data_IF_087126048422
#
_entry.id   IF_087126048422
#
_cell.length_a   1.000
_cell.length_b   1.000
_cell.length_c   1.000
_cell.angle_alpha   90.00
_cell.angle_beta   90.00
_cell.angle_gamma   90.00
#
_symmetry.space_group_name_H-M   'P 1'
#
loop_
_entity.id
_entity.type
_entity.pdbx_description
1 polymer ?
#
# COMPACT_ATOMS: atom_id res chain seq x y z
N UNK A 1 -13.67 -8.90 -37.38
CA UNK A 1 -13.12 -8.87 -38.06
C UNK A 1 -11.77 -7.83 -38.18
N UNK A 2 -12.31 -5.95 -37.91
CA UNK A 2 -11.52 -5.09 -37.79
C UNK A 2 -10.14 -5.46 -36.95
N UNK A 3 -10.76 -6.05 -35.76
CA UNK A 3 -9.82 -6.11 -34.55
C UNK A 3 -8.50 -6.73 -34.56
N UNK A 4 -8.43 -7.99 -35.26
CA UNK A 4 -7.83 -8.93 -35.62
C UNK A 4 -6.90 -8.44 -36.70
N UNK A 5 -7.17 -7.49 -37.51
CA UNK A 5 -6.13 -7.04 -38.51
C UNK A 5 -5.67 -6.04 -37.76
N UNK A 6 -6.00 -5.31 -37.04
CA UNK A 6 -5.14 -3.99 -36.43
C UNK A 6 -4.28 -4.55 -35.04
N UNK A 7 -4.58 -5.94 -34.58
CA UNK A 7 -3.18 -6.52 -33.54
C UNK A 7 -2.57 -7.27 -34.87
N UNK A 8 -2.79 -7.77 -35.77
CA UNK A 8 -1.76 -8.43 -36.86
C UNK A 8 -0.73 -7.20 -37.09
N UNK A 9 -0.98 -6.10 -37.40
CA UNK A 9 -0.40 -4.79 -38.05
C UNK A 9 0.46 -4.46 -36.58
N UNK A 10 0.10 -4.66 -35.69
CA UNK A 10 1.24 -4.53 -34.33
C UNK A 10 1.67 -5.55 -33.65
N UNK A 11 1.94 -6.56 -34.01
CA UNK A 11 2.44 -7.98 -33.88
C UNK A 11 4.13 -7.42 -33.44
N UNK A 12 4.70 -6.71 -34.99
CA UNK A 12 6.01 -6.32 -34.66
C UNK A 12 6.44 -4.97 -33.83
N UNK A 13 5.49 -4.31 -33.58
CA UNK A 13 5.42 -3.04 -32.60
C UNK A 13 5.52 -3.80 -31.03
N UNK A 14 5.12 -4.59 -30.83
CA UNK A 14 4.45 -5.35 -29.71
C UNK A 14 5.73 -6.29 -29.55
N UNK A 15 6.26 -7.34 -30.36
CA UNK A 15 7.76 -7.50 -30.65
C UNK A 15 8.64 -7.06 -30.01
N UNK A 16 8.79 -5.82 -30.31
CA UNK A 16 9.83 -4.75 -30.47
C UNK A 16 9.62 -4.03 -29.23
N UNK A 17 8.45 -3.66 -28.32
CA UNK A 17 8.30 -3.48 -27.36
C UNK A 17 8.50 -4.48 -26.23
N UNK A 18 7.76 -5.54 -26.60
CA UNK A 18 8.75 -6.53 -25.25
C UNK A 18 9.87 -7.10 -25.48
N UNK A 19 10.17 -7.19 -26.78
CA UNK A 19 11.56 -7.57 -26.47
C UNK A 19 12.91 -6.36 -26.26
N UNK A 20 12.00 -4.99 -26.17
CA UNK A 20 12.88 -3.82 -25.27
C UNK A 20 12.84 -3.84 -24.01
N UNK A 21 11.57 -4.37 -23.25
CA UNK A 21 11.26 -4.83 -22.24
C UNK A 21 12.26 -5.76 -21.15
N UNK A 22 12.12 -6.89 -22.16
CA UNK A 22 12.85 -7.64 -21.56
C UNK A 22 14.30 -7.59 -21.74
N UNK A 23 14.53 -6.68 -23.06
CA UNK A 23 16.33 -6.85 -23.10
C UNK A 23 16.31 -5.75 -21.88
N UNK A 24 16.19 -4.97 -21.35
CA UNK A 24 16.76 -4.41 -20.33
C UNK A 24 15.59 -4.11 -18.68
N UNK A 25 15.54 -5.96 -18.66
CA UNK A 25 14.70 -6.36 -17.36
C UNK A 25 16.12 -6.84 -16.72
N UNK A 26 16.01 -6.84 -15.58
CA UNK A 26 16.75 -7.90 -14.59
C UNK A 26 16.73 -8.88 -14.50
N UNK A 27 18.51 -9.89 -14.12
CA UNK A 27 18.45 -10.94 -14.34
C UNK A 27 17.49 -11.80 -13.33
N UNK A 28 17.23 -11.48 -12.13
CA UNK A 28 15.79 -12.18 -11.33
C UNK A 28 14.86 -12.38 -12.56
N UNK A 29 14.15 -11.32 -13.18
CA UNK A 29 12.91 -11.51 -13.72
C UNK A 29 13.09 -12.50 -15.02
N UNK A 30 14.63 -12.32 -15.75
CA UNK A 30 14.84 -13.35 -17.24
C UNK A 30 15.01 -14.81 -16.38
N UNK A 31 15.29 -14.92 -15.05
CA UNK A 31 15.17 -16.03 -14.66
C UNK A 31 13.96 -16.50 -13.79
N UNK A 32 13.28 -15.93 -13.53
CA UNK A 32 11.91 -16.67 -13.06
C UNK A 32 10.97 -16.96 -14.29
N UNK A 33 11.08 -15.85 -15.71
CA UNK A 33 9.98 -16.05 -16.53
C UNK A 33 11.22 -17.16 -17.59
N UNK A 34 12.23 -17.29 -17.67
CA UNK A 34 12.85 -18.76 -18.18
C UNK A 34 12.24 -19.89 -17.28
N UNK A 35 12.50 -19.77 -15.99
CA UNK A 35 11.77 -20.94 -14.87
C UNK A 35 10.34 -21.69 -15.61
N UNK A 36 9.48 -20.27 -15.31
CA UNK A 36 7.93 -20.69 -15.56
C UNK A 36 7.90 -21.13 -16.83
N UNK A 37 8.28 -20.85 -18.24
CA UNK A 37 8.49 -21.02 -19.75
C UNK A 37 8.69 -22.98 -19.76
N UNK A 38 9.63 -23.12 -19.04
CA UNK A 38 10.50 -24.29 -18.77
C UNK A 38 9.26 -25.44 -18.24
N UNK A 39 9.12 -24.86 -17.14
CA UNK A 39 7.79 -25.59 -16.14
C UNK A 39 6.67 -25.86 -17.01
N UNK A 40 5.76 -24.83 -17.91
CA UNK A 40 4.77 -24.77 -19.04
C UNK A 40 5.19 -25.91 -19.71
N UNK A 41 6.79 -26.72 -20.25
CA UNK A 41 6.69 -27.77 -21.06
C UNK A 41 6.10 -28.79 -20.12
N UNK A 42 6.82 -28.44 -18.78
CA UNK A 42 6.88 -29.95 -17.85
C UNK A 42 5.11 -30.05 -17.54
N UNK A 43 4.37 -29.59 -17.69
CA UNK A 43 2.89 -29.35 -17.50
C UNK A 43 2.07 -30.53 -18.50
N UNK A 44 2.51 -30.49 -19.51
CA UNK A 44 2.04 -31.94 -20.33
C UNK A 44 2.36 -32.87 -19.62
N UNK A 45 2.82 -33.20 -18.67
CA UNK A 45 3.19 -34.69 -17.67
C UNK A 45 1.80 -34.45 -16.97
N UNK A 46 1.19 -35.34 -16.14
CA UNK A 46 0.23 -35.39 -15.47
C UNK A 46 1.16 -35.59 -13.83
N UNK A 47 2.27 -36.73 -14.11
CA UNK A 47 3.00 -36.91 -12.87
C UNK A 47 3.83 -35.40 -12.65
N UNK A 48 4.28 -35.12 -13.50
CA UNK A 48 4.97 -33.63 -13.18
C UNK A 48 4.17 -32.51 -12.82
N UNK A 49 2.75 -32.62 -13.13
CA UNK A 49 1.90 -31.33 -12.22
C UNK A 49 1.88 -31.93 -11.24
N UNK A 50 1.79 -33.28 -10.63
CA UNK A 50 1.44 -33.81 -9.60
C UNK A 50 2.35 -33.37 -8.44
N UNK A 51 4.13 -33.69 -8.82
CA UNK A 51 5.12 -33.45 -8.10
C UNK A 51 5.66 -32.38 -7.74
N UNK A 52 4.97 -31.40 -8.36
CA UNK A 52 5.21 -30.39 -8.44
C UNK A 52 4.63 -28.91 -8.26
N UNK A 53 2.99 -29.04 -8.11
CA UNK A 53 1.77 -28.43 -7.50
C UNK A 53 1.69 -29.02 -6.20
N UNK A 54 1.03 -28.10 -5.65
CA UNK A 54 0.55 -28.59 -3.77
C UNK A 54 -0.70 -29.02 -3.93
N UNK A 55 -0.59 -30.36 -3.48
CA UNK A 55 -1.45 -31.31 -2.75
C UNK A 55 -1.60 -31.04 -1.57
N UNK A 56 -2.86 -29.75 -0.94
CA UNK A 56 -3.39 -30.17 0.32
C UNK A 56 -3.09 -31.42 1.07
N UNK A 57 -3.21 -32.37 0.54
CA UNK A 57 -2.91 -33.53 1.37
C UNK A 57 -1.47 -34.39 1.71
N UNK A 58 -1.18 -33.99 0.60
CA UNK A 58 0.59 -34.42 0.80
C UNK A 58 1.72 -33.52 1.28
N UNK A 59 1.24 -32.61 1.88
CA UNK A 59 1.77 -31.44 2.88
C UNK A 59 1.67 -31.75 4.11
N UNK A 60 0.52 -32.72 4.40
CA UNK A 60 1.12 -33.14 6.04
C UNK A 60 1.18 -34.36 6.15
N UNK A 61 1.29 -35.09 6.84
CA UNK A 61 2.27 -36.54 7.43
C UNK A 61 0.73 -37.23 7.09
N UNK A 62 1.71 -38.18 6.09
CA UNK A 62 2.97 -38.91 6.43
C UNK A 62 4.19 -38.39 5.07
N UNK A 63 3.31 -37.95 3.98
CA UNK A 63 4.41 -37.71 3.29
C UNK A 63 5.43 -36.42 3.04
N UNK A 64 4.55 -35.29 3.87
CA UNK A 64 5.24 -34.18 3.78
C UNK A 64 6.33 -33.42 2.57
N UNK A 65 5.38 -33.72 1.68
CA UNK A 65 6.01 -32.53 0.47
C UNK A 65 5.96 -31.56 0.33
N UNK A 66 7.27 -30.81 1.48
CA UNK A 66 7.52 -29.57 1.23
C UNK A 66 8.01 -28.69 0.01
N UNK A 67 8.77 -29.39 -0.71
CA UNK A 67 9.17 -28.82 -2.00
C UNK A 67 7.72 -27.90 -2.51
N UNK A 68 6.83 -28.37 -2.85
CA UNK A 68 5.83 -28.37 -3.23
C UNK A 68 5.47 -26.87 -2.80
N UNK A 69 5.88 -26.51 -1.75
CA UNK A 69 5.26 -25.20 -1.54
C UNK A 69 6.48 -23.74 -2.15
N UNK A 70 7.46 -24.66 -2.68
CA UNK A 70 8.46 -23.27 -3.23
C UNK A 70 8.30 -23.45 -5.03
N UNK A 71 7.57 -24.32 -5.50
CA UNK A 71 8.22 -25.26 -6.72
C UNK A 71 6.71 -24.49 -7.42
N UNK A 72 5.34 -25.43 -6.66
CA UNK A 72 4.05 -24.65 -7.63
C UNK A 72 3.87 -23.68 -8.08
N UNK A 73 4.74 -22.35 -7.52
CA UNK A 73 4.67 -20.79 -7.95
C UNK A 73 4.93 -20.97 -9.84
N UNK A 74 5.96 -21.92 -9.92
CA UNK A 74 6.71 -21.68 -11.15
C UNK A 74 5.46 -22.56 -12.28
N UNK A 75 4.55 -23.57 -11.86
CA UNK A 75 3.44 -24.46 -12.82
C UNK A 75 2.25 -23.96 -13.06
N UNK A 76 1.90 -23.41 -14.46
CA UNK A 76 0.95 -22.99 -14.84
C UNK A 76 0.52 -23.69 -15.86
N UNK A 77 -0.85 -23.83 -15.97
CA UNK A 77 -1.48 -24.98 -16.96
C UNK A 77 -1.66 -24.88 -18.39
N UNK A 78 -2.28 -23.36 -18.13
CA UNK A 78 -2.93 -22.74 -19.61
C UNK A 78 -1.71 -21.42 -20.21
N UNK A 79 -1.47 -21.55 -21.18
CA UNK A 79 -0.76 -20.66 -21.63
C UNK A 79 -1.02 -19.21 -22.20
N UNK A 80 -2.34 -18.90 -21.61
CA UNK A 80 -2.91 -17.50 -21.27
C UNK A 80 -2.54 -16.88 -19.52
N UNK A 81 -2.26 -18.22 -18.88
CA UNK A 81 -1.52 -17.53 -17.46
C UNK A 81 -0.29 -17.50 -17.47
N UNK A 82 0.42 -18.02 -18.09
CA UNK A 82 2.13 -17.82 -18.39
C UNK A 82 2.03 -16.97 -19.02
N UNK A 83 1.58 -16.27 -20.50
CA UNK A 83 1.46 -14.92 -20.73
C UNK A 83 0.97 -13.75 -19.66
N UNK A 84 -0.04 -14.13 -19.08
CA UNK A 84 -0.21 -12.54 -17.60
C UNK A 84 1.20 -12.96 -16.40
N UNK A 85 1.67 -14.25 -16.34
CA UNK A 85 2.64 -14.10 -15.67
C UNK A 85 3.75 -13.50 -15.92
N UNK A 86 4.60 -13.69 -17.25
CA UNK A 86 5.81 -13.25 -17.50
C UNK A 86 5.09 -11.84 -18.17
N UNK A 87 4.01 -11.02 -18.13
CA UNK A 87 3.80 -9.84 -18.09
C UNK A 87 4.23 -8.99 -16.81
N UNK A 88 3.29 -10.17 -15.68
CA UNK A 88 3.15 -8.99 -14.28
C UNK A 88 4.69 -9.27 -13.73
N UNK A 89 5.51 -10.05 -13.75
CA UNK A 89 6.95 -10.28 -13.30
C UNK A 89 7.76 -9.08 -13.98
N UNK A 90 7.36 -8.83 -15.53
CA UNK A 90 7.98 -7.79 -16.68
C UNK A 90 7.60 -6.39 -15.77
N UNK A 91 6.32 -6.24 -15.35
CA UNK A 91 6.18 -4.82 -14.66
C UNK A 91 6.83 -4.66 -13.12
N UNK A 92 6.82 -6.08 -12.65
CA UNK A 92 7.56 -5.83 -11.33
C UNK A 92 9.19 -5.53 -11.30
N UNK A 93 9.53 -6.04 -12.50
CA UNK A 93 11.16 -5.87 -12.72
C UNK A 93 10.90 -4.34 -13.17
N UNK A 94 9.94 -3.83 -13.86
CA UNK A 94 10.30 -2.39 -14.39
C UNK A 94 9.75 -1.14 -13.55
N UNK A 95 8.83 -1.79 -12.74
CA UNK A 95 7.68 -0.48 -11.39
C UNK A 95 8.44 -0.56 -10.21
N UNK A 96 8.92 -1.99 -9.86
CA UNK A 96 8.90 -2.09 -8.44
C UNK A 96 10.51 -2.38 -8.12
N UNK A 97 11.45 -2.91 -9.41
CA UNK A 97 12.70 -3.18 -8.77
C UNK A 97 13.93 -1.72 -8.62
N UNK A 98 13.39 -1.15 -8.78
CA UNK A 98 13.94 0.44 -9.24
C UNK A 98 14.20 1.22 -7.94
N UNK A 99 12.81 0.55 -7.30
CA UNK A 99 12.21 1.21 -6.02
C UNK A 99 12.60 0.33 -4.40
N UNK A 100 12.93 -1.12 -4.48
CA UNK A 100 12.93 -1.58 -3.60
C UNK A 100 14.01 -2.38 -3.67
N UNK A 101 15.41 -2.72 -4.64
CA UNK A 101 16.20 -3.46 -5.56
C UNK A 101 15.98 -4.58 -5.44
N UNK A 102 16.60 -5.16 -6.29
CA UNK A 102 16.54 -6.92 -6.93
C UNK A 102 16.22 -7.77 -5.33
N UNK A 103 17.02 -7.89 -4.07
CA UNK A 103 17.45 -8.36 -2.91
C UNK A 103 15.76 -8.68 -2.28
N UNK A 104 15.24 -7.04 -1.95
CA UNK A 104 13.78 -6.75 -1.62
C UNK A 104 12.80 -7.69 -2.23
N UNK A 105 13.01 -7.21 -4.14
CA UNK A 105 12.12 -8.59 -4.55
C UNK A 105 12.00 -10.05 -4.41
N UNK A 106 12.98 -10.23 -4.80
CA UNK A 106 12.68 -11.71 -4.36
C UNK A 106 12.04 -12.11 -2.89
N UNK A 107 12.98 -11.64 -2.08
CA UNK A 107 12.28 -11.75 -0.71
C UNK A 107 10.54 -11.55 -1.03
N UNK A 108 9.93 -10.63 -1.43
CA UNK A 108 8.83 -10.34 -1.48
C UNK A 108 8.45 -11.85 -2.05
N UNK A 109 9.03 -12.04 -3.31
CA UNK A 109 8.46 -13.36 -4.32
C UNK A 109 8.60 -14.60 -3.24
N UNK A 110 9.28 -15.19 -2.75
CA UNK A 110 9.64 -15.60 -1.65
C UNK A 110 8.42 -15.75 -0.62
N UNK A 111 8.53 -15.02 0.00
CA UNK A 111 7.14 -14.74 1.33
C UNK A 111 5.63 -15.07 0.92
N UNK A 112 5.57 -13.97 -0.54
CA UNK A 112 4.32 -14.17 -0.92
C UNK A 112 4.13 -15.84 -1.40
N UNK A 113 4.52 -16.33 -2.26
CA UNK A 113 4.19 -17.61 -2.97
C UNK A 113 4.19 -18.73 -1.64
N UNK A 114 5.41 -18.50 -0.44
CA UNK A 114 5.24 -19.09 0.67
C UNK A 114 4.10 -19.37 1.68
N UNK A 115 3.72 -17.97 1.66
CA UNK A 115 2.44 -17.58 2.54
C UNK A 115 1.21 -17.99 1.85
N UNK A 116 0.95 -17.68 0.38
CA UNK A 116 0.06 -18.33 0.06
C UNK A 116 -0.48 -19.83 -0.32
N UNK A 117 1.23 -20.72 0.03
CA UNK A 117 0.77 -22.17 0.00
C UNK A 117 0.52 -22.74 1.14
N UNK A 118 1.17 -21.97 1.94
CA UNK A 118 0.49 -22.06 3.60
C UNK A 118 -0.85 -21.53 3.92
N UNK A 119 -1.38 -20.32 3.85
CA UNK A 119 -2.97 -20.09 4.03
C UNK A 119 -3.74 -20.91 2.89
N UNK A 120 -3.51 -20.88 1.83
CA UNK A 120 -4.41 -21.75 0.82
C UNK A 120 -4.27 -23.28 1.04
N UNK A 121 -3.59 -23.77 1.50
CA UNK A 121 -3.55 -25.43 2.10
C UNK A 121 -4.50 -25.24 3.64
N UNK A 122 -4.26 -24.03 4.65
CA UNK A 122 -5.18 -24.19 5.44
C UNK A 122 -6.38 -23.81 5.12
N UNK A 123 -6.90 -23.21 4.12
CA UNK A 123 -8.27 -23.10 3.81
C UNK A 123 -8.74 -24.41 3.08
N UNK A 124 -8.20 -24.99 2.47
CA UNK A 124 -8.75 -26.45 2.11
C UNK A 124 -8.87 -27.15 3.01
N UNK A 125 -7.39 -26.89 4.62
CA UNK A 125 -8.00 -27.86 5.45
C UNK A 125 -8.99 -27.82 6.38
N UNK A 126 -9.49 -26.67 6.35
CA UNK A 126 -11.04 -25.88 7.04
C UNK A 126 -11.64 -26.70 5.96
N UNK A 127 -11.59 -26.12 5.03
CA UNK A 127 -12.98 -26.63 4.11
C UNK A 127 -13.50 -28.48 4.18
N UNK A 128 -12.29 -29.00 4.83
CA UNK A 128 -12.17 -30.29 4.82
C UNK A 128 -12.93 -30.91 6.44
N UNK A 129 -12.12 -29.95 6.87
CA UNK A 129 -13.23 -30.25 8.33
C UNK A 129 -14.38 -30.11 8.72
N UNK A 130 -14.63 -29.01 7.79
CA UNK A 130 -16.83 -28.85 7.31
C UNK A 130 -17.05 -29.71 6.72
N UNK A 131 -16.47 -29.89 5.64
CA UNK A 131 -17.17 -31.06 5.04
C UNK A 131 -17.17 -32.00 4.89
N UNK A 132 -16.63 -32.41 5.79
CA UNK A 132 -15.84 -34.28 5.68
C UNK A 132 -14.96 -34.59 4.30
N UNK A 133 -14.79 -33.87 3.29
CA UNK A 133 -14.79 -34.69 1.86
C UNK A 133 -13.82 -35.04 1.28
N UNK A 134 -13.05 -35.57 1.51
CA UNK A 134 -11.59 -36.15 1.31
C UNK A 134 -11.10 -35.26 0.20
N UNK A 135 -11.90 -34.79 -1.45
CA UNK A 135 -11.41 -34.92 -2.74
C UNK A 135 -10.86 -33.35 -2.48
N UNK A 136 -11.30 -32.54 -1.52
CA UNK A 136 -10.63 -31.50 -1.27
C UNK A 136 -9.05 -31.43 -0.75
N UNK A 137 -8.81 -32.60 -0.18
CA UNK A 137 -7.08 -32.89 -0.32
C UNK A 137 -6.63 -33.04 -1.23
N UNK A 138 -7.17 -34.29 -1.66
CA UNK A 138 -6.13 -34.86 -2.72
C UNK A 138 -6.62 -34.89 -3.65
N UNK A 139 -7.65 -34.53 -4.28
CA UNK A 139 -7.94 -33.84 -6.16
C UNK A 139 -7.96 -32.69 -6.02
N UNK A 140 -7.83 -31.91 -5.17
CA UNK A 140 -7.38 -29.75 -5.35
C UNK A 140 -5.76 -29.94 -5.00
N UNK A 141 -5.02 -29.13 -6.83
CA UNK A 141 -3.98 -29.21 -7.29
C UNK A 141 -4.38 -27.60 -7.58
N UNK A 142 -2.98 -26.84 -6.22
CA UNK A 142 -2.56 -25.31 -5.85
C UNK A 142 -1.48 -25.53 -6.77
N UNK A 143 -1.79 -24.32 -7.96
CA UNK A 143 -0.43 -24.08 -8.64
C UNK A 143 -0.86 -22.51 -9.06
N UNK A 144 0.44 -22.32 -10.01
CA UNK A 144 0.63 -21.07 -10.23
C UNK A 144 0.58 -19.88 -9.52
N UNK A 145 1.31 -18.88 -10.26
CA UNK A 145 1.50 -17.19 -9.92
C UNK A 145 0.47 -16.48 -9.45
N UNK A 146 -1.12 -16.92 -9.31
CA UNK A 146 -2.38 -16.29 -9.02
C UNK A 146 -1.89 -15.57 -7.41
N UNK A 147 -1.14 -16.21 -6.57
CA UNK A 147 -0.79 -15.26 -5.41
C UNK A 147 -0.28 -14.10 -5.26
N UNK A 148 0.53 -14.64 -6.25
CA UNK A 148 2.24 -13.49 -6.69
C UNK A 148 1.17 -12.31 -7.39
N UNK A 149 0.20 -12.19 -8.16
CA UNK A 149 -0.34 -11.47 -9.12
C UNK A 149 -0.78 -10.32 -8.30
N UNK A 150 -1.40 -11.00 -7.00
CA UNK A 150 -2.81 -10.18 -5.82
C UNK A 150 -1.46 -9.36 -5.00
N UNK A 151 -0.15 -10.10 -5.05
CA UNK A 151 0.88 -9.46 -4.29
C UNK A 151 1.31 -8.20 -5.42
N UNK A 152 1.65 -8.48 -6.80
CA UNK A 152 1.86 -7.13 -7.59
C UNK A 152 0.93 -6.16 -7.54
N UNK A 153 -0.89 -6.69 -7.15
CA UNK A 153 -1.64 -5.69 -7.53
C UNK A 153 -1.72 -4.64 -6.62
N UNK A 154 -1.51 -5.23 -5.23
CA UNK A 154 -1.14 -4.79 -3.91
C UNK A 154 -0.16 -3.14 -3.95
N UNK A 155 1.13 -4.11 -4.28
CA UNK A 155 2.17 -3.07 -4.70
C UNK A 155 2.06 -1.96 -5.22
N UNK A 156 1.22 -2.09 -6.41
CA UNK A 156 0.93 -1.25 -7.88
C UNK A 156 0.42 -0.27 -6.84
N UNK A 157 -0.38 -0.43 -6.32
CA UNK A 157 -1.71 0.78 -5.17
C UNK A 157 -0.53 1.10 -3.83
N UNK A 158 -0.26 0.33 -3.35
CA UNK A 158 1.00 1.13 -2.73
C UNK A 158 1.83 2.37 -3.59
N UNK A 159 2.64 1.81 -4.49
CA UNK A 159 3.17 3.05 -5.03
C UNK A 159 2.36 3.84 -5.62
N UNK A 160 1.23 3.28 -6.29
CA UNK A 160 0.81 4.35 -7.44
C UNK A 160 -0.72 4.57 -6.52
N UNK A 161 -1.17 4.76 -5.31
CA UNK A 161 -2.45 5.57 -4.95
C UNK A 161 -3.36 6.26 -6.25
N UNK A 162 -2.86 7.15 -6.47
CA UNK A 162 -4.05 8.14 -6.93
C UNK A 162 -4.05 7.92 -8.33
N UNK A 163 -3.50 7.26 -9.23
CA UNK A 163 -3.32 6.99 -10.49
C UNK A 163 -5.34 6.10 -10.61
N UNK A 164 -6.18 6.96 -12.12
CA UNK A 164 -6.97 6.12 -12.40
C UNK A 164 -7.21 5.77 -13.62
N UNK A 165 -7.02 4.50 -13.37
CA UNK A 165 -6.79 3.33 -14.34
C UNK A 165 -8.15 3.61 -15.51
N UNK A 166 -9.26 3.89 -14.96
CA UNK A 166 -10.53 3.59 -16.05
C UNK A 166 -11.74 4.09 -15.52
N UNK A 167 -12.07 5.68 -16.36
CA UNK A 167 -13.35 6.09 -16.52
C UNK A 167 -14.09 5.30 -16.66
N UNK A 168 -14.97 4.67 -16.46
CA UNK A 168 -16.13 4.11 -16.35
C UNK A 168 -17.60 5.05 -16.39
N UNK A 169 -18.57 4.66 -17.29
CA UNK A 169 -20.38 5.62 -16.91
C UNK A 169 -20.32 5.26 -15.52
N UNK A 170 -20.34 4.31 -15.04
CA UNK A 170 -21.18 3.99 -13.58
C UNK A 170 -19.75 4.53 -12.04
N UNK A 171 -18.74 4.83 -12.94
CA UNK A 171 -17.79 5.39 -11.50
C UNK A 171 -16.19 5.32 -12.39
N UNK A 172 -15.23 6.17 -11.22
CA UNK A 172 -14.34 6.13 -11.39
C UNK A 172 -13.20 4.85 -10.56
N UNK A 173 -12.69 4.21 -11.17
CA UNK A 173 -12.12 3.12 -11.12
C UNK A 173 -10.54 3.68 -10.71
N UNK A 174 -10.47 3.99 -9.16
CA UNK A 174 -9.00 4.20 -8.92
C UNK A 174 -7.78 2.84 -8.29
N UNK A 175 -6.73 2.94 -8.66
CA UNK A 175 -5.53 2.26 -8.12
C UNK A 175 -5.85 1.68 -6.95
N UNK A 176 -6.80 2.41 -6.08
CA UNK A 176 -6.99 2.04 -4.41
C UNK A 176 -7.89 1.07 -4.63
N UNK A 177 -8.92 0.33 -5.48
CA UNK A 177 -9.84 -0.13 -5.52
C UNK A 177 -9.40 -1.77 -6.06
N UNK A 178 -7.85 -1.66 -6.94
CA UNK A 178 -7.42 -2.95 -7.97
C UNK A 178 -7.05 -3.76 -7.44
N UNK A 179 -6.83 -3.91 -6.38
CA UNK A 179 -6.95 -5.48 -5.54
C UNK A 179 -7.80 -6.33 -5.21
N UNK A 180 -8.86 -5.65 -4.94
CA UNK A 180 -10.60 -6.07 -4.81
C UNK A 180 -11.56 -6.27 -6.23
N UNK A 181 -10.56 -5.20 -7.57
CA UNK A 181 -11.53 -5.28 -8.97
C UNK A 181 -11.12 -6.33 -9.13
N UNK A 182 -9.63 -6.80 -9.29
CA UNK A 182 -8.92 -8.27 -9.99
C UNK A 182 -9.51 -9.30 -9.31
N UNK A 183 -9.95 -9.59 -7.93
CA UNK A 183 -10.40 -10.34 -6.97
C UNK A 183 -11.67 -10.71 -7.55
N UNK A 184 -12.37 -10.04 -7.15
CA UNK A 184 -14.04 -10.41 -8.06
C UNK A 184 -14.22 -10.36 -9.67
N UNK A 185 -13.05 -10.14 -10.07
CA UNK A 185 -12.82 -10.67 -11.54
C UNK A 185 -12.55 -11.66 -11.61
N UNK A 186 -11.42 -12.59 -11.14
CA UNK A 186 -11.15 -14.00 -10.60
C UNK A 186 -12.22 -14.81 -10.30
N UNK A 187 -12.98 -13.86 -9.35
CA UNK A 187 -14.36 -14.79 -9.07
C UNK A 187 -15.38 -14.91 -10.42
N UNK A 188 -15.70 -14.27 -11.13
CA UNK A 188 -16.63 -13.97 -12.36
C UNK A 188 -15.78 -15.04 -13.73
N UNK A 189 -14.35 -14.98 -13.38
CA UNK A 189 -13.72 -15.98 -14.43
C UNK A 189 -14.14 -16.93 -14.39
N UNK A 190 -13.83 -17.43 -12.49
CA UNK A 190 -13.86 -18.90 -12.41
C UNK A 190 -15.94 -19.30 -12.46
N UNK A 191 -16.77 -18.29 -12.19
CA UNK A 191 -17.60 -18.66 -13.06
C UNK A 191 -18.08 -19.21 -13.89
N UNK A 192 -17.63 -18.23 -14.91
CA UNK A 192 -17.95 -18.93 -16.50
C UNK A 192 -17.05 -19.99 -17.10
N UNK A 193 -15.77 -20.34 -15.73
CA UNK A 193 -15.52 -22.01 -15.65
C UNK A 193 -13.57 -21.56 -17.19
N UNK A 194 -13.47 -20.22 -16.65
CA UNK A 194 -12.21 -20.07 -17.77
C UNK A 194 -11.13 -20.51 -16.80
N UNK A 195 -11.13 -20.48 -15.49
CA UNK A 195 -10.01 -20.78 -14.29
C UNK A 195 -10.58 -21.43 -13.74
N UNK A 196 -9.10 -22.33 -12.97
CA UNK A 196 -9.57 -22.91 -11.67
C UNK A 196 -10.00 -22.54 -10.78
N UNK A 197 -11.11 -23.06 -9.72
CA UNK A 197 -11.19 -22.82 -8.31
C UNK A 197 -10.83 -22.61 -7.53
N UNK A 198 -8.92 -22.81 -7.90
CA UNK A 198 -8.31 -22.59 -6.65
C UNK A 198 -7.68 -21.30 -7.00
N UNK A 199 -7.69 -20.66 -8.12
CA UNK A 199 -7.15 -19.20 -8.29
C UNK A 199 -7.97 -18.56 -7.49
N UNK A 200 -9.02 -17.88 -7.08
CA UNK A 200 -9.68 -17.27 -6.21
C UNK A 200 -9.23 -17.15 -4.99
N UNK A 201 -9.03 -18.28 -4.64
CA UNK A 201 -8.50 -18.94 -3.07
C UNK A 201 -7.32 -17.95 -2.92
N UNK A 202 -6.02 -18.78 -3.73
CA UNK A 202 -4.66 -18.32 -4.05
C UNK A 202 -4.27 -16.70 -4.28
N UNK A 203 -5.15 -16.07 -4.90
CA UNK A 203 -5.27 -14.31 -5.00
C UNK A 203 -5.90 -13.76 -3.75
N UNK A 204 -6.29 -14.34 -2.92
CA UNK A 204 -7.17 -13.46 -1.67
C UNK A 204 -5.97 -13.89 -0.37
N UNK A 205 -5.44 -15.40 -0.80
CA UNK A 205 -4.05 -15.44 0.04
C UNK A 205 -3.52 -14.77 -0.16
N UNK A 206 -2.94 -14.18 -1.32
CA UNK A 206 -1.93 -13.63 -1.45
C UNK A 206 -1.93 -11.93 -1.36
N UNK A 207 -3.04 -11.51 -2.01
CA UNK A 207 -3.67 -10.18 -1.12
C UNK A 207 -3.21 -9.92 0.11
N UNK A 208 -3.79 -11.06 0.85
CA UNK A 208 -3.55 -11.20 2.51
C UNK A 208 -2.18 -10.98 3.34
N UNK A 209 -1.37 -12.07 2.48
CA UNK A 209 0.37 -12.40 3.03
C UNK A 209 0.83 -10.89 2.19
N UNK A 210 0.58 -10.37 1.23
CA UNK A 210 1.17 -9.06 0.29
C UNK A 210 1.06 -7.74 1.40
N UNK A 211 -0.72 -7.62 1.64
CA UNK A 211 -0.60 -7.00 2.64
C UNK A 211 0.02 -6.70 3.62
N UNK A 212 0.03 -7.52 4.63
CA UNK A 212 0.82 -7.91 5.90
C UNK A 212 2.17 -7.61 5.21
N UNK A 213 2.91 -8.30 4.51
CA UNK A 213 4.39 -7.69 4.36
C UNK A 213 4.48 -6.57 4.42
N UNK A 214 3.71 -5.96 3.10
CA UNK A 214 3.98 -4.35 3.02
C UNK A 214 3.49 -3.51 3.90
N UNK A 215 3.32 -3.94 4.74
CA UNK A 215 2.27 -2.84 5.79
C UNK A 215 3.37 -3.21 7.10
N UNK A 216 3.72 -3.85 7.35
CA UNK A 216 4.98 -4.74 8.50
C UNK A 216 6.49 -4.58 8.56
N UNK A 217 6.54 -5.80 7.23
CA UNK A 217 7.84 -6.12 7.22
C UNK A 217 8.88 -5.48 5.69
N UNK A 218 8.38 -4.92 4.81
CA UNK A 218 8.71 -4.44 3.98
C UNK A 218 10.17 -2.99 4.45
N UNK A 219 11.44 -3.47 3.76
CA UNK A 219 12.60 -2.82 4.40
C UNK A 219 12.51 -1.83 3.44
N UNK A 220 12.34 -0.48 3.62
CA UNK A 220 12.73 0.85 2.88
C UNK A 220 14.27 1.20 2.89
N UNK A 221 14.63 1.52 1.68
CA UNK A 221 15.99 2.00 1.53
C UNK A 221 16.40 3.23 2.77
N UNK A 222 15.40 4.08 3.07
CA UNK A 222 15.27 5.02 4.28
C UNK A 222 15.69 4.47 5.33
N UNK A 223 15.77 3.06 5.55
CA UNK A 223 15.88 2.50 7.30
C UNK A 223 14.73 2.41 8.01
N UNK A 224 13.58 2.63 7.66
CA UNK A 224 12.14 2.71 8.05
C UNK A 224 12.01 1.26 7.37
N UNK A 225 10.68 0.72 7.95
CA UNK A 225 10.10 -0.62 8.00
C UNK A 225 8.80 -0.41 7.67
N UNK A 226 7.78 -1.57 6.63
CA UNK A 226 6.23 -1.26 6.18
C UNK A 226 6.32 0.58 5.91
N UNK A 227 4.71 0.23 5.77
CA UNK A 227 4.10 1.30 4.86
C UNK A 227 3.17 1.44 6.21
N UNK A 228 3.17 2.57 7.24
CA UNK A 228 2.09 2.88 8.24
C UNK A 228 0.90 3.72 7.91
N UNK A 229 0.73 4.15 6.44
CA UNK A 229 -0.16 5.44 5.88
C UNK A 229 -1.27 4.84 5.99
N UNK A 230 -2.36 5.90 6.63
CA UNK A 230 -3.68 5.53 6.49
C UNK A 230 -4.43 4.81 5.28
N UNK A 231 -3.83 5.48 3.88
CA UNK A 231 -4.34 4.83 2.83
C UNK A 231 -4.02 3.71 2.53
N UNK A 232 -2.89 3.01 3.10
CA UNK A 232 -2.63 1.47 3.05
C UNK A 232 -3.51 0.49 3.75
N UNK A 233 -4.60 0.73 4.77
CA UNK A 233 -5.34 0.33 5.31
C UNK A 233 -6.09 -1.10 4.59
N UNK A 234 -6.29 -1.98 5.55
CA UNK A 234 -6.97 -3.31 4.75
C UNK A 234 -8.72 -2.86 4.07
N UNK A 235 -9.01 -2.22 4.98
CA UNK A 235 -10.31 -1.18 4.55
C UNK A 235 -10.04 -0.82 3.75
N UNK A 236 -8.69 -0.05 3.46
CA UNK A 236 -8.70 0.66 1.92
C UNK A 236 -9.17 0.38 0.25
N UNK A 237 -8.58 -1.28 0.53
CA UNK A 237 -9.21 -1.55 -0.21
C UNK A 237 -10.12 -1.67 -1.20
N UNK A 238 -11.48 -1.99 0.06
CA UNK A 238 -13.01 -1.74 -0.45
C UNK A 238 -13.70 -0.32 -0.63
N UNK A 239 -14.41 0.07 -1.15
CA UNK A 239 -15.31 1.18 -1.65
C UNK A 239 -15.97 2.03 -0.24
N UNK A 240 -15.79 3.50 -0.05
CA UNK A 240 -15.82 3.77 0.85
C UNK A 240 -16.92 3.40 1.35
N UNK A 241 -18.09 2.75 0.88
CA UNK A 241 -19.41 2.71 2.02
C UNK A 241 -19.00 1.37 2.81
N UNK A 242 -18.41 0.29 2.10
CA UNK A 242 -17.72 -0.28 2.96
C UNK A 242 -16.85 -0.97 3.89
N UNK A 243 -15.86 0.38 3.92
CA UNK A 243 -14.87 0.58 4.23
C UNK A 243 -15.14 0.72 6.29
N UNK A 244 -15.98 1.08 6.69
CA UNK A 244 -16.25 1.00 7.98
C UNK A 244 -16.04 -0.30 8.48
N UNK A 245 -17.40 -1.03 8.01
CA UNK A 245 -17.03 -2.33 8.84
C UNK A 245 -15.94 -3.44 9.16
N UNK A 246 -15.14 -3.18 7.72
CA UNK A 246 -14.14 -3.62 7.42
C UNK A 246 -12.44 -3.41 8.36
N UNK A 247 -13.25 -1.85 8.47
CA UNK A 247 -11.87 -1.72 9.27
C UNK A 247 -12.12 -1.89 10.99
N UNK A 248 -12.93 -2.42 10.84
CA UNK A 248 -13.19 -2.75 12.53
C UNK A 248 -13.22 -4.45 12.76
N UNK A 249 -13.01 -4.92 11.53
CA UNK A 249 -12.78 -6.48 11.23
C UNK A 249 -11.54 -6.54 11.42
N UNK A 250 -10.28 -5.28 10.02
CA UNK A 250 -9.35 -5.88 9.90
C UNK A 250 -8.59 -5.31 11.30
N UNK A 251 -8.95 -4.30 12.26
CA UNK A 251 -8.43 -3.98 13.47
C UNK A 251 -8.35 -5.11 14.38
N UNK A 252 -9.45 -6.05 14.13
CA UNK A 252 -9.47 -7.06 15.45
C UNK A 252 -8.43 -7.97 14.92
N UNK A 253 -8.32 -8.70 13.55
CA UNK A 253 -7.49 -9.41 13.15
C UNK A 253 -5.87 -8.49 13.36
N UNK A 254 -5.78 -6.81 13.36
CA UNK A 254 -4.53 -6.33 13.43
C UNK A 254 -4.07 -6.81 14.89
N UNK A 255 -5.27 -6.15 15.65
CA UNK A 255 -4.69 -6.64 17.63
C UNK A 255 -4.74 -7.83 17.57
N UNK A 256 -5.41 -9.05 17.13
CA UNK A 256 -4.70 -10.38 17.58
C UNK A 256 -3.64 -10.80 16.78
N UNK A 257 -2.88 -10.20 15.75
CA UNK A 257 -1.29 -10.65 15.07
C UNK A 257 -0.91 -10.00 15.69
N UNK A 258 -0.79 -8.71 16.35
CA UNK A 258 -0.03 -8.41 17.38
C UNK A 258 0.07 -8.93 18.32
N UNK A 259 -0.95 -9.68 19.00
CA UNK A 259 -0.78 -10.59 20.23
C UNK A 259 -0.12 -12.19 19.62
N UNK A 260 -0.37 -12.32 18.61
CA UNK A 260 0.56 -13.41 17.72
C UNK A 260 1.95 -13.26 18.20
N UNK A 261 2.24 -12.33 17.74
CA UNK A 261 4.06 -11.40 17.61
C UNK A 261 4.22 -11.47 16.38
N UNK A 262 3.26 -12.13 15.68
CA UNK A 262 3.53 -11.85 14.15
C UNK A 262 3.09 -10.58 13.59
N UNK A 263 2.81 -9.15 14.19
CA UNK A 263 3.01 -7.81 13.90
C UNK A 263 3.27 -7.26 14.95
N UNK A 264 4.60 -6.64 14.64
CA UNK A 264 5.50 -5.69 15.90
C UNK A 264 4.19 -4.55 15.98
N UNK A 265 4.00 -4.54 18.22
CA UNK A 265 3.15 -3.38 18.20
C UNK A 265 4.50 -1.87 17.89
N UNK A 266 2.83 -1.07 16.95
CA UNK A 266 3.95 0.01 16.47
C UNK A 266 4.22 1.24 16.97
N UNK A 267 5.35 1.10 17.87
CA UNK A 267 5.75 2.06 18.06
C UNK A 267 6.11 3.26 16.89
N UNK A 268 5.27 4.17 17.10
CA UNK A 268 5.37 5.46 16.33
C UNK A 268 6.57 5.95 17.09
N UNK A 269 7.65 6.23 16.16
CA UNK A 269 8.38 6.91 16.64
C UNK A 269 8.39 8.08 16.74
N UNK A 270 7.91 8.70 17.63
CA UNK A 270 7.79 10.80 17.64
C UNK A 270 9.02 11.00 17.34
N UNK A 271 9.30 11.93 16.43
CA UNK A 271 10.59 12.64 16.90
C UNK A 271 10.09 13.56 17.15
N UNK A 272 10.73 14.06 18.55
CA UNK A 272 10.27 15.07 19.06
C UNK A 272 10.75 16.84 18.68
N UNK A 273 11.79 16.28 18.00
CA UNK A 273 12.55 17.69 17.32
C UNK A 273 12.06 18.22 16.21
N UNK A 274 10.48 18.52 16.22
CA UNK A 274 9.93 19.37 15.33
C UNK A 274 8.36 19.55 15.38
N UNK A 275 8.27 20.32 16.49
CA UNK A 275 6.48 20.49 16.84
C UNK A 275 6.15 21.99 15.87
N UNK A 276 5.47 21.01 14.73
CA UNK A 276 4.67 21.71 14.26
C UNK A 276 3.06 21.29 14.30
N UNK A 277 2.89 21.74 15.42
CA UNK A 277 1.31 21.85 15.46
C UNK A 277 0.37 20.69 15.41
N UNK A 278 0.13 19.82 16.06
CA UNK A 278 -1.03 18.38 16.10
C UNK A 278 -1.18 18.38 17.52
N UNK A 279 -2.75 18.84 17.58
CA UNK A 279 -3.15 18.56 19.14
C UNK A 279 -3.00 16.91 19.42
N UNK A 280 -2.14 16.35 20.24
CA UNK A 280 -2.75 15.43 20.86
C UNK A 280 -3.42 14.92 22.30
N UNK A 281 -4.49 14.30 22.17
CA UNK A 281 -5.44 15.04 23.16
C UNK A 281 -4.80 12.67 23.82
N UNK A 282 -4.35 13.68 25.10
CA UNK A 282 -3.57 12.45 25.94
C UNK A 282 -5.09 11.65 26.48
N UNK A 283 -4.72 10.75 27.19
CA UNK A 283 -5.44 10.15 28.07
C UNK A 283 -5.65 10.94 29.56
N UNK A 284 -6.58 11.47 30.22
CA UNK A 284 -7.22 12.68 30.99
C UNK A 284 -6.32 11.98 32.44
N UNK A 285 -6.21 11.19 32.71
CA UNK A 285 -5.21 10.42 34.09
C UNK A 285 -4.04 11.43 33.95
N UNK A 286 -3.14 11.00 32.97
CA UNK A 286 -1.91 11.19 32.85
C UNK A 286 -1.90 13.06 32.56
N UNK A 287 -2.30 13.30 31.93
CA UNK A 287 -2.20 15.12 31.71
C UNK A 287 -2.45 15.74 32.93
N UNK A 288 -2.69 15.87 33.97
CA UNK A 288 -2.72 16.39 35.21
C UNK A 288 -1.30 16.01 35.67
N UNK A 289 -1.08 14.84 35.78
CA UNK A 289 0.37 14.56 36.03
C UNK A 289 1.48 14.79 35.24
N UNK A 290 1.45 15.16 33.70
CA UNK A 290 2.39 15.82 32.91
C UNK A 290 2.47 17.42 33.21
N UNK A 291 0.97 17.64 33.44
CA UNK A 291 1.13 19.42 33.57
C UNK A 291 1.16 20.13 34.80
N UNK A 292 1.45 18.98 35.93
CA UNK A 292 2.03 19.13 36.93
C UNK A 292 3.54 19.21 37.05
N UNK A 293 4.04 18.10 36.48
CA UNK A 293 5.66 17.67 36.50
C UNK A 293 5.84 18.98 35.53
N UNK A 294 5.49 19.74 34.54
CA UNK A 294 5.47 20.43 33.65
C UNK A 294 5.63 21.99 34.39
N UNK A 295 4.81 22.24 35.18
CA UNK A 295 4.92 23.54 35.84
C UNK A 295 5.64 23.48 36.91
N UNK A 296 6.31 22.42 37.71
CA UNK A 296 7.40 22.41 38.66
C UNK A 296 8.88 22.88 38.06
N UNK A 297 8.78 21.93 36.70
CA UNK A 297 9.97 22.17 35.94
C UNK A 297 10.31 23.84 35.36
N UNK A 298 9.17 24.68 34.95
CA UNK A 298 9.19 25.72 34.64
C UNK A 298 9.35 26.82 35.86
N UNK A 299 8.73 26.06 37.16
CA UNK A 299 9.08 26.93 38.27
C UNK A 299 10.42 27.07 38.41
N UNK A 300 11.14 26.08 38.71
CA UNK A 300 12.83 25.25 39.03
C UNK A 300 13.42 26.49 37.66
N UNK A 301 13.15 26.33 36.31
CA UNK A 301 13.79 26.99 35.50
C UNK A 301 13.52 28.67 35.80
N UNK A 302 12.67 29.33 35.90
CA UNK A 302 12.51 30.13 36.51
C UNK A 302 12.97 30.92 37.61
N UNK A 303 13.34 29.99 38.60
CA UNK A 303 14.02 30.51 39.81
C UNK A 303 15.62 30.01 39.13
N UNK A 304 16.22 29.01 38.63
CA UNK A 304 17.52 29.54 38.37
C UNK A 304 17.73 30.62 37.35
N UNK A 305 16.36 30.77 36.50
CA UNK A 305 17.31 32.35 35.71
C UNK A 305 16.71 33.54 36.52
N UNK A 306 16.23 33.59 37.31
CA UNK A 306 15.66 34.77 38.20
C UNK A 306 17.20 35.30 39.18
N UNK A 307 17.55 33.48 39.72
CA UNK A 307 19.06 33.57 40.71
C UNK A 307 19.90 34.33 40.04
N UNK A 308 20.13 33.58 38.48
CA UNK A 308 21.21 33.88 37.36
C UNK A 308 20.97 35.31 37.25
N UNK A 309 19.85 36.49 36.79
CA UNK A 309 19.67 38.24 37.18
C UNK A 309 20.11 38.23 37.91
N UNK A 310 19.56 37.56 39.12
CA UNK A 310 20.21 38.50 40.35
C UNK A 310 21.62 38.14 41.04
N UNK A 311 22.70 37.35 40.14
CA UNK A 311 24.09 37.37 40.15
C UNK A 311 24.48 38.18 39.29
N UNK A 312 24.19 39.53 38.53
CA UNK A 312 24.71 40.10 37.71
C UNK A 312 23.85 41.37 37.69
N UNK A 313 23.69 41.67 38.78
CA UNK A 313 23.36 43.47 38.87
C UNK A 313 24.66 44.02 39.61
N UNK A 314 25.09 44.98 39.52
CA UNK A 314 26.30 46.14 40.12
C UNK A 314 25.15 46.93 40.78
N UNK A 315 25.32 47.20 42.32
CA UNK A 315 24.72 48.45 42.87
C UNK A 315 24.91 49.88 42.17
N UNK A 316 23.36 50.31 42.81
CA UNK A 316 23.67 52.03 43.05
C UNK A 316 22.03 52.15 43.56
N UNK A 317 21.49 53.38 44.24
CA UNK A 317 20.70 53.71 45.72
C UNK A 317 19.43 53.82 45.03
N UNK A 318 18.66 53.95 46.56
CA UNK A 318 17.10 54.46 46.28
C UNK A 318 16.79 56.14 46.56
N UNK A 319 15.70 56.05 45.99
CA UNK A 319 15.00 57.42 45.96
C UNK A 319 13.39 57.02 45.67
N UNK A 320 12.60 57.39 46.97
CA UNK A 320 11.59 57.81 47.86
C UNK A 320 9.93 57.83 47.08
N UNK A 321 9.01 57.24 47.63
CA UNK A 321 7.65 57.38 47.26
C UNK A 321 7.30 58.48 47.34
N UNK A 322 5.54 58.62 46.43
CA UNK A 322 4.55 58.85 47.03
C UNK A 322 3.79 57.84 46.87
N UNK A 323 2.49 57.33 47.81
CA UNK A 323 1.11 57.63 48.13
C UNK A 323 -0.26 56.72 47.59
N UNK A 324 -0.54 55.42 47.39
CA UNK A 324 -1.99 55.52 47.57
C UNK A 324 -2.78 56.03 46.92
N UNK A 325 -3.95 54.84 46.10
CA UNK A 325 -5.59 55.26 46.11
C UNK A 325 -5.83 53.51 45.19
N UNK A 326 -6.29 52.53 45.98
CA UNK A 326 -7.10 51.62 45.52
C UNK A 326 -8.60 52.27 45.85
N UNK A 327 -9.82 51.60 44.66
CA UNK A 327 -10.09 50.44 44.45
C UNK A 327 -10.76 49.84 43.38
N UNK A 328 -11.12 48.52 43.42
CA UNK A 328 -11.63 47.30 42.93
C UNK A 328 -12.78 47.95 41.31
N UNK A 329 -13.01 47.31 40.36
CA UNK A 329 -14.15 46.66 40.15
C UNK A 329 -13.81 46.36 38.50
N UNK A 330 -14.04 45.03 38.16
CA UNK A 330 -14.62 45.03 37.23
C UNK A 330 -15.79 44.52 36.77
N UNK A 331 -16.58 44.11 35.93
CA UNK A 331 -16.53 43.75 34.55
C UNK A 331 -17.19 44.72 33.30
N UNK A 332 -16.38 43.90 31.95
CA UNK A 332 -17.78 43.74 30.88
C UNK A 332 -18.21 44.90 29.80
N UNK A 333 -17.45 44.57 28.35
CA UNK A 333 -17.88 44.84 27.30
C UNK A 333 -18.26 45.95 26.68
N UNK A 334 -17.29 46.04 25.55
CA UNK A 334 -17.69 46.15 24.26
C UNK A 334 -17.52 47.97 23.27
N UNK A 335 -17.22 47.97 22.47
CA UNK A 335 -16.93 49.08 20.87
C UNK A 335 -16.12 50.16 20.98
N UNK A 336 -15.34 50.11 20.60
CA UNK A 336 -14.69 50.67 19.20
C UNK A 336 -14.12 50.56 17.82
N UNK A 337 -15.59 50.83 17.14
CA UNK A 337 -14.96 51.90 16.09
C UNK A 337 -13.39 51.57 14.57
N UNK A 338 -13.80 51.32 13.79
CA UNK A 338 -14.22 52.21 12.63
C UNK A 338 -12.88 52.74 11.83
N UNK A 339 -11.58 52.52 11.29
CA UNK A 339 -12.16 52.66 9.98
C UNK A 339 -11.27 52.19 8.85
N UNK A 340 -11.68 51.17 7.35
CA UNK A 340 -11.37 51.48 6.20
C UNK A 340 -11.66 52.61 5.76
N UNK A 341 -10.40 53.25 4.57
CA UNK A 341 -11.01 53.39 3.50
C UNK A 341 -10.37 53.11 2.15
N UNK A 342 -10.50 52.60 0.71
CA UNK A 342 -11.60 52.81 0.03
C UNK A 342 -11.63 52.12 -0.90
N UNK A 343 -12.74 51.68 -1.83
CA UNK A 343 -12.83 51.29 -2.84
C UNK A 343 -13.22 52.14 -4.15
N UNK A 344 -12.71 52.00 -5.34
CA UNK A 344 -14.01 51.95 -6.68
C UNK A 344 -12.79 52.06 -8.01
N UNK A 345 -13.21 52.49 -9.24
CA UNK A 345 -13.91 50.89 -10.19
C UNK A 345 -13.57 50.98 -11.68
N UNK A 346 -13.53 50.56 -12.50
CA UNK A 346 -14.38 50.47 -14.03
C UNK A 346 -13.15 49.64 -14.63
N UNK A 347 -13.17 49.33 -16.14
CA UNK A 347 -14.46 48.11 -16.83
C UNK A 347 -14.21 48.73 -17.91
N UNK A 348 -14.57 47.00 -18.79
CA UNK A 348 -14.49 46.85 -20.06
C UNK A 348 -13.97 47.03 -21.49
N UNK A 349 -13.34 46.41 -21.75
CA UNK A 349 -13.41 46.00 -23.81
C UNK A 349 -13.13 47.02 -24.73
N UNK A 350 -12.69 46.43 -25.91
CA UNK A 350 -12.25 46.67 -27.06
C UNK A 350 -11.50 47.45 -27.91
N UNK A 351 -10.30 47.17 -28.53
CA UNK A 351 -9.99 47.77 -29.99
C UNK A 351 -8.54 46.99 -30.62
N UNK A 352 -8.80 46.05 -31.47
CA UNK A 352 -7.96 45.79 -32.67
C UNK A 352 -7.81 47.14 -33.16
N UNK A 353 -6.31 47.77 -33.81
CA UNK A 353 -5.52 46.99 -35.62
C UNK A 353 -4.04 46.64 -35.32
N UNK A 354 -3.54 47.12 -36.53
CA UNK A 354 -3.55 46.45 -38.41
C UNK A 354 -3.01 45.58 -38.65
N UNK A 355 -2.91 44.46 -39.50
CA UNK A 355 -3.13 44.51 -40.93
C UNK A 355 -1.45 44.59 -41.48
N UNK A 356 -0.36 43.62 -42.04
CA UNK A 356 0.49 44.21 -43.16
C UNK A 356 0.68 42.33 -43.80
N UNK A 357 0.77 41.84 -44.61
CA UNK A 357 0.74 41.65 -46.18
C UNK A 357 2.32 41.35 -46.43
N UNK A 358 2.53 39.69 -46.85
CA UNK A 358 3.30 39.33 -48.60
C UNK A 358 3.33 37.59 -48.40
N UNK A 359 2.30 37.38 -48.56
CA UNK A 359 2.65 36.70 -50.01
C UNK A 359 4.17 36.25 -50.21
N UNK A 360 4.11 34.93 -50.53
CA UNK A 360 4.52 33.81 -51.91
C UNK A 360 4.68 32.29 -51.56
N UNK A 361 3.36 32.07 -52.17
CA UNK A 361 3.37 31.11 -53.17
C UNK A 361 4.71 30.59 -53.78
N UNK A 362 4.54 29.20 -54.84
CA UNK A 362 4.83 28.40 -55.50
C UNK A 362 6.09 27.51 -55.00
N UNK A 363 5.65 26.48 -54.47
CA UNK A 363 6.10 24.90 -55.70
C UNK A 363 5.15 23.35 -54.87
#
# INVERSE_FOLDING_TARGET
MAMFRALGRNIPFLKEQFGALLGNTSTSVKFICGVVLLSYGLSFSDEAVRVISVTPGYLMPPSFWIWTTFTFCFMEIHFYEVLVDIVTVGLCGKLIEPLWGQMEIMTFFAIVNLGVAVLTTAFYFILYCCTFNTEFLFSVHIHGLAGYIAGVCVTVKQIMPDLVILKTPFGKISNRNVPLTVFFLSVVVKLIGLVDGTYPTMFFSGMIVSWVYLRFYQKHSNGTRGDMADYFTFASFFPNVIQPPIAVLSNVIHTGLVKIGLCRKVVRKFDMSNPTGVTVTVPIADQHDMERRRQIALKALSERLSKSYSDKQPLLPPKQSPKTLLPLHAPSTSKQIHQSPQILPKAQSDISPPMNITQKSDE
#
